data_IF_738496068904
#
_entry.id   IF_738496068904
#
_cell.length_a   1.000
_cell.length_b   1.000
_cell.length_c   1.000
_cell.angle_alpha   90.00
_cell.angle_beta   90.00
_cell.angle_gamma   90.00
#
_symmetry.space_group_name_H-M   'P 1'
#
loop_
_entity.id
_entity.type
_entity.pdbx_description
1 polymer ?
#
# COMPACT_ATOMS: atom_id res chain seq x y z
N UNK A 1 -21.52 5.81 -20.14
CA UNK A 1 -20.42 4.37 -19.89
C UNK A 1 -21.22 3.54 -18.78
N UNK A 2 -21.57 2.87 -18.88
CA UNK A 2 -22.29 1.61 -19.57
C UNK A 2 -21.29 0.58 -19.08
N UNK A 3 -21.78 -0.05 -17.85
CA UNK A 3 -20.58 -1.16 -16.91
C UNK A 3 -21.96 -2.21 -17.09
N UNK A 4 -21.42 -3.05 -18.26
CA UNK A 4 -21.81 -4.52 -18.80
C UNK A 4 -20.51 -5.47 -18.49
N UNK A 5 -21.38 -6.21 -16.45
CA UNK A 5 -20.39 -7.37 -16.29
C UNK A 5 -20.24 -8.45 -17.67
N UNK A 6 -19.23 -8.96 -17.79
CA UNK A 6 -19.24 -10.41 -18.72
C UNK A 6 -19.61 -11.29 -17.64
N UNK A 7 -20.62 -11.51 -17.72
CA UNK A 7 -21.23 -13.12 -17.13
C UNK A 7 -20.73 -14.32 -18.50
N UNK A 8 -19.79 -15.10 -17.95
CA UNK A 8 -19.63 -16.78 -19.01
C UNK A 8 -20.35 -17.61 -18.30
N UNK A 9 -20.73 -17.96 -19.41
CA UNK A 9 -21.55 -19.41 -19.07
C UNK A 9 -20.61 -20.36 -19.53
N UNK A 10 -20.70 -21.47 -19.19
CA UNK A 10 -19.83 -22.59 -19.80
C UNK A 10 -21.12 -23.76 -20.57
N UNK A 11 -20.92 -24.10 -21.46
CA UNK A 11 -22.26 -24.86 -21.93
C UNK A 11 -21.46 -26.38 -21.96
N UNK A 12 -21.49 -27.17 -21.54
CA UNK A 12 -20.77 -28.77 -21.57
C UNK A 12 -21.91 -29.62 -22.05
N UNK A 13 -22.11 -29.69 -23.57
CA UNK A 13 -23.04 -31.10 -23.99
C UNK A 13 -22.34 -32.11 -24.09
N UNK A 14 -22.73 -33.49 -22.83
CA UNK A 14 -22.37 -35.07 -23.14
C UNK A 14 -23.06 -35.26 -23.13
N UNK A 15 -22.87 -36.12 -24.62
CA UNK A 15 -23.79 -37.05 -25.39
C UNK A 15 -23.71 -38.55 -25.83
N UNK A 16 -24.63 -38.73 -24.65
CA UNK A 16 -24.25 -40.43 -24.35
C UNK A 16 -24.95 -41.27 -25.15
N UNK A 17 -24.52 -42.14 -26.11
CA UNK A 17 -25.15 -42.56 -27.03
C UNK A 17 -25.28 -44.01 -26.41
N UNK A 18 -26.59 -44.70 -26.21
CA UNK A 18 -27.11 -46.09 -25.87
C UNK A 18 -26.82 -47.31 -26.75
N UNK A 19 -26.18 -48.06 -26.50
CA UNK A 19 -26.10 -49.45 -27.88
C UNK A 19 -26.90 -49.30 -28.00
N UNK A 20 -27.57 -49.58 -29.03
CA UNK A 20 -28.98 -50.29 -29.99
C UNK A 20 -28.71 -51.95 -29.69
N UNK A 21 -29.79 -52.58 -29.29
CA UNK A 21 -29.97 -54.05 -29.02
C UNK A 21 -31.26 -54.33 -29.32
N UNK A 22 -31.23 -55.01 -31.26
CA UNK A 22 -32.02 -55.68 -31.70
C UNK A 22 -32.20 -56.13 -33.18
N UNK A 23 -31.45 -56.70 -33.81
CA UNK A 23 -31.89 -57.54 -35.04
C UNK A 23 -30.92 -58.59 -35.26
N UNK A 24 -32.13 -59.58 -35.26
CA UNK A 24 -31.55 -61.21 -36.01
C UNK A 24 -32.09 -61.63 -37.27
N UNK A 25 -31.26 -62.25 -38.19
CA UNK A 25 -31.24 -63.27 -38.82
C UNK A 25 -32.20 -63.40 -40.50
N UNK A 26 -31.31 -63.46 -41.50
CA UNK A 26 -30.65 -64.77 -42.65
C UNK A 26 -29.77 -64.29 -43.24
N UNK A 27 -28.76 -65.05 -43.70
CA UNK A 27 -29.10 -66.90 -43.99
C UNK A 27 -28.34 -67.06 -45.08
N UNK A 28 -27.84 -67.57 -45.27
CA UNK A 28 -26.84 -67.90 -46.67
C UNK A 28 -26.16 -68.94 -46.20
N UNK A 29 -25.61 -70.44 -47.01
CA UNK A 29 -25.04 -71.71 -46.97
C UNK A 29 -24.18 -71.26 -48.66
N UNK A 30 -22.84 -71.47 -48.69
CA UNK A 30 -22.45 -71.49 -50.09
C UNK A 30 -20.74 -71.84 -49.39
N UNK A 31 -20.57 -73.11 -49.79
CA UNK A 31 -19.06 -73.45 -49.41
C UNK A 31 -17.83 -73.67 -49.64
N UNK A 32 -16.86 -74.03 -49.32
CA UNK A 32 -15.70 -74.37 -48.95
C UNK A 32 -14.84 -74.28 -50.42
N UNK A 33 -13.99 -73.68 -50.82
CA UNK A 33 -12.94 -73.94 -51.66
C UNK A 33 -11.76 -72.21 -51.89
N UNK A 34 -10.90 -72.57 -51.52
CA UNK A 34 -9.43 -71.92 -51.79
C UNK A 34 -9.22 -70.44 -51.94
N UNK A 35 -8.72 -69.85 -51.45
CA UNK A 35 -7.83 -68.26 -51.63
C UNK A 35 -6.69 -68.50 -50.51
N UNK A 36 -5.25 -68.77 -51.13
CA UNK A 36 -4.24 -69.15 -50.59
C UNK A 36 -3.66 -67.08 -50.44
N UNK A 37 -3.77 -66.73 -49.44
CA UNK A 37 -3.12 -65.35 -49.82
C UNK A 37 -1.93 -65.12 -48.71
N UNK A 38 -0.52 -65.15 -49.16
CA UNK A 38 0.65 -65.00 -48.81
C UNK A 38 0.53 -63.86 -47.88
N UNK A 39 0.57 -64.03 -46.02
CA UNK A 39 1.20 -62.99 -45.34
C UNK A 39 2.43 -62.80 -45.37
N UNK A 40 2.30 -61.35 -45.84
CA UNK A 40 4.01 -60.86 -45.38
C UNK A 40 4.42 -61.00 -44.09
N UNK A 41 5.87 -61.35 -44.02
CA UNK A 41 6.62 -61.55 -42.97
C UNK A 41 6.32 -60.40 -41.34
N UNK A 42 5.72 -60.46 -40.65
CA UNK A 42 5.58 -59.78 -39.52
C UNK A 42 7.23 -59.24 -39.26
N UNK A 43 7.87 -58.08 -38.92
CA UNK A 43 9.01 -58.13 -38.14
C UNK A 43 9.11 -59.00 -37.31
N UNK A 44 10.18 -59.50 -37.09
CA UNK A 44 10.14 -60.51 -35.52
C UNK A 44 10.32 -59.42 -34.29
N UNK A 45 9.47 -59.93 -33.53
CA UNK A 45 9.50 -58.92 -32.01
C UNK A 45 10.69 -59.65 -31.46
N UNK A 46 11.74 -58.64 -31.55
CA UNK A 46 13.17 -59.26 -30.36
C UNK A 46 12.12 -59.48 -28.77
N UNK A 47 12.00 -60.60 -28.37
CA UNK A 47 11.10 -60.69 -27.29
C UNK A 47 12.14 -60.21 -26.34
N UNK A 48 12.32 -59.57 -25.85
CA UNK A 48 12.47 -58.40 -24.10
C UNK A 48 13.23 -59.82 -23.56
N UNK A 49 14.93 -59.74 -22.97
CA UNK A 49 15.17 -60.76 -22.07
C UNK A 49 14.36 -60.33 -20.54
N UNK A 50 13.87 -61.61 -19.79
CA UNK A 50 13.70 -61.04 -18.73
C UNK A 50 13.50 -60.01 -17.43
N UNK A 51 15.31 -60.13 -17.66
CA UNK A 51 16.27 -59.00 -16.73
C UNK A 51 15.85 -57.69 -17.47
N UNK A 52 15.83 -57.57 -19.22
CA UNK A 52 15.81 -56.48 -19.33
C UNK A 52 13.93 -55.93 -19.62
N UNK A 53 13.46 -56.18 -19.50
CA UNK A 53 11.83 -55.66 -19.12
C UNK A 53 11.95 -55.06 -17.74
N UNK A 54 12.60 -56.09 -16.98
CA UNK A 54 12.71 -55.66 -15.23
C UNK A 54 13.57 -54.21 -14.83
N UNK A 55 14.26 -54.24 -15.56
CA UNK A 55 15.00 -52.96 -16.14
C UNK A 55 14.10 -51.61 -16.13
N UNK A 56 13.73 -52.00 -17.62
CA UNK A 56 12.96 -51.06 -17.85
C UNK A 56 11.72 -50.34 -16.82
N UNK A 57 11.27 -51.71 -16.23
CA UNK A 57 9.59 -51.26 -15.15
C UNK A 57 10.27 -50.61 -14.32
N UNK A 58 11.89 -51.31 -13.94
CA UNK A 58 11.96 -50.10 -12.48
C UNK A 58 12.30 -48.70 -13.22
N UNK A 59 13.00 -48.62 -14.32
CA UNK A 59 13.24 -47.52 -14.90
C UNK A 59 12.42 -46.76 -14.98
N UNK A 60 11.25 -46.44 -15.15
CA UNK A 60 9.77 -46.02 -15.37
C UNK A 60 9.15 -46.07 -14.05
N UNK A 61 9.40 -46.64 -12.95
CA UNK A 61 8.91 -46.40 -11.81
C UNK A 61 9.65 -45.39 -11.02
N UNK A 62 11.37 -45.05 -11.56
CA UNK A 62 12.08 -44.58 -10.87
C UNK A 62 11.37 -42.98 -11.11
N UNK A 63 11.56 -42.85 -12.62
CA UNK A 63 10.98 -41.80 -13.31
C UNK A 63 9.47 -41.11 -13.25
N UNK A 64 8.80 -42.15 -12.88
CA UNK A 64 7.69 -41.54 -12.18
C UNK A 64 7.52 -41.38 -10.62
N UNK A 65 8.40 -41.31 -9.86
CA UNK A 65 8.48 -40.89 -8.54
C UNK A 65 9.76 -39.93 -8.88
N UNK A 66 10.27 -39.36 -9.61
CA UNK A 66 11.22 -38.41 -9.77
C UNK A 66 9.99 -37.43 -10.51
N UNK A 67 9.20 -37.67 -10.97
CA UNK A 67 8.18 -36.90 -12.05
C UNK A 67 7.27 -36.18 -10.24
N UNK A 68 6.48 -36.97 -9.50
CA UNK A 68 5.69 -37.13 -8.12
C UNK A 68 6.52 -36.17 -7.34
N UNK A 69 8.19 -36.14 -7.14
CA UNK A 69 8.82 -35.30 -6.41
C UNK A 69 8.54 -34.05 -6.80
N UNK A 70 8.99 -33.62 -8.06
CA UNK A 70 9.04 -32.34 -9.12
C UNK A 70 7.79 -31.38 -8.69
N UNK A 71 6.75 -32.37 -9.06
CA UNK A 71 5.35 -31.96 -8.94
C UNK A 71 5.26 -31.49 -7.73
N UNK A 72 5.54 -32.24 -6.48
CA UNK A 72 5.61 -31.39 -4.92
C UNK A 72 6.15 -30.34 -5.03
N UNK A 73 7.41 -30.45 -5.23
CA UNK A 73 8.31 -29.09 -4.99
C UNK A 73 7.43 -27.99 -5.73
N UNK A 74 7.53 -27.93 -6.82
CA UNK A 74 6.19 -26.80 -7.38
C UNK A 74 5.08 -26.54 -6.93
N UNK A 75 4.44 -27.35 -6.49
CA UNK A 75 3.24 -26.72 -5.62
C UNK A 75 3.82 -26.52 -4.55
N UNK A 76 4.84 -27.02 -3.67
CA UNK A 76 5.17 -26.05 -2.63
C UNK A 76 5.97 -24.54 -2.48
N UNK A 77 6.62 -24.31 -4.17
CA UNK A 77 7.12 -23.28 -4.21
C UNK A 77 5.99 -22.21 -4.79
N UNK A 78 5.00 -22.58 -4.91
CA UNK A 78 3.70 -21.55 -5.37
C UNK A 78 3.01 -21.06 -3.95
N UNK A 79 2.81 -22.03 -2.89
CA UNK A 79 2.04 -21.99 -1.80
C UNK A 79 3.53 -20.79 -1.55
N UNK A 80 4.43 -21.29 -0.90
CA UNK A 80 5.85 -20.29 0.02
C UNK A 80 5.38 -19.00 -1.17
N UNK A 81 5.31 -18.90 -2.60
CA UNK A 81 4.97 -17.51 -2.79
C UNK A 81 3.85 -16.70 -2.90
N UNK A 82 3.03 -17.44 -3.01
CA UNK A 82 1.46 -16.82 -2.31
C UNK A 82 1.63 -16.06 -0.57
N UNK A 83 2.18 -16.94 0.27
CA UNK A 83 2.21 -16.95 1.65
C UNK A 83 3.42 -15.77 1.73
N UNK A 84 4.23 -15.37 0.87
CA UNK A 84 5.20 -14.69 0.60
C UNK A 84 4.70 -12.98 0.44
N UNK A 85 3.92 -13.20 -0.62
CA UNK A 85 3.50 -12.38 -1.23
C UNK A 85 2.22 -11.62 -0.51
N UNK A 86 1.12 -12.07 0.27
CA UNK A 86 -0.18 -12.22 1.10
C UNK A 86 0.59 -11.53 2.92
N UNK A 87 2.27 -12.21 3.29
CA UNK A 87 2.96 -11.31 3.64
C UNK A 87 3.23 -9.91 3.64
N UNK A 88 3.61 -10.05 2.32
CA UNK A 88 3.88 -8.26 1.92
C UNK A 88 2.97 -7.36 1.84
N UNK A 89 1.87 -8.16 1.28
CA UNK A 89 0.54 -7.35 1.01
C UNK A 89 0.25 -6.84 2.50
N UNK A 90 0.37 -7.64 3.64
CA UNK A 90 -0.47 -7.58 5.03
C UNK A 90 0.86 -6.21 5.57
N UNK A 91 2.07 -5.88 5.46
CA UNK A 91 2.88 -5.40 5.86
C UNK A 91 2.06 -3.97 5.17
N UNK A 92 2.32 -3.73 4.49
CA UNK A 92 2.47 -2.49 3.32
C UNK A 92 0.60 -2.02 3.71
N UNK A 93 -0.14 -3.18 4.13
CA UNK A 93 -1.28 -2.66 4.55
C UNK A 93 -1.19 -1.93 6.05
N UNK A 94 -0.56 -2.85 6.68
CA UNK A 94 -0.43 -2.28 7.93
C UNK A 94 0.01 -0.86 8.22
N UNK A 95 1.17 -0.82 7.32
CA UNK A 95 2.32 0.64 7.31
C UNK A 95 0.86 2.05 7.06
N UNK A 96 -0.07 1.22 5.49
CA UNK A 96 -0.47 2.73 5.21
C UNK A 96 -2.03 2.77 6.54
N UNK A 97 -2.19 1.77 7.32
CA UNK A 97 -2.93 1.89 8.04
C UNK A 97 -2.06 2.78 10.05
N UNK A 98 -0.85 3.07 9.85
CA UNK A 98 -0.14 3.27 10.70
C UNK A 98 -0.16 4.90 10.17
N UNK A 99 0.46 4.85 9.00
CA UNK A 99 -0.05 6.60 8.25
C UNK A 99 -1.22 6.96 8.44
N UNK A 100 -2.42 6.48 8.10
CA UNK A 100 -3.66 7.43 8.41
C UNK A 100 -4.63 7.12 9.85
N UNK A 101 -3.57 6.42 10.58
CA UNK A 101 -3.85 6.65 11.79
C UNK A 101 -3.39 7.97 12.71
N UNK A 102 -1.68 8.19 11.65
CA UNK A 102 -0.85 8.89 12.30
C UNK A 102 -1.44 10.77 11.74
N UNK A 103 -2.01 10.54 10.88
CA UNK A 103 -3.00 11.97 10.24
C UNK A 103 -3.89 12.03 10.29
N UNK A 104 -4.67 10.76 11.04
CA UNK A 104 -6.25 11.15 11.71
C UNK A 104 -5.72 11.39 13.12
N UNK A 105 -5.13 11.11 14.01
CA UNK A 105 -4.68 11.80 15.16
C UNK A 105 -3.72 13.31 15.40
N UNK A 106 -3.43 13.41 14.24
CA UNK A 106 -2.95 14.95 13.84
C UNK A 106 -4.28 15.96 13.47
N UNK A 107 -4.95 15.34 12.49
CA UNK A 107 -6.53 15.96 12.39
C UNK A 107 -7.33 16.56 12.98
N UNK A 108 -7.40 15.64 14.38
CA UNK A 108 -8.34 15.73 15.90
C UNK A 108 -8.02 16.56 17.06
N UNK A 109 -6.66 16.43 16.49
CA UNK A 109 -5.64 17.54 17.28
C UNK A 109 -6.08 18.94 16.88
N UNK A 110 -6.08 18.82 15.31
CA UNK A 110 -5.89 20.44 14.96
C UNK A 110 -7.28 21.32 14.79
N UNK A 111 -8.39 20.34 15.24
CA UNK A 111 -9.99 20.33 15.03
C UNK A 111 -9.93 20.76 16.54
N UNK A 112 -9.77 20.29 17.21
CA UNK A 112 -9.74 20.42 19.03
C UNK A 112 -9.19 21.98 18.95
N UNK A 113 -7.60 21.81 18.46
CA UNK A 113 -7.29 23.37 18.38
C UNK A 113 -7.65 24.58 17.97
N UNK A 114 -8.90 24.13 17.28
CA UNK A 114 -9.57 24.98 16.09
C UNK A 114 -10.87 25.22 17.30
N UNK A 115 -11.19 24.76 17.72
CA UNK A 115 -12.69 24.69 18.79
C UNK A 115 -12.14 25.09 20.22
N UNK A 116 -10.41 25.18 20.30
CA UNK A 116 -10.35 25.87 21.88
C UNK A 116 -11.18 27.45 21.88
N UNK A 117 -11.88 27.74 23.03
CA UNK A 117 -12.08 29.15 23.17
C UNK A 117 -10.80 29.74 24.01
N UNK A 118 -9.93 30.75 23.61
CA UNK A 118 -9.16 31.15 24.14
C UNK A 118 -9.63 32.53 25.30
N UNK A 119 -8.94 31.83 26.59
CA UNK A 119 -9.75 33.26 27.42
C UNK A 119 -8.69 34.03 27.53
N UNK A 120 -8.73 35.69 27.32
CA UNK A 120 -7.20 36.54 27.44
C UNK A 120 -7.03 36.78 28.39
N UNK A 121 -5.63 36.87 28.97
CA UNK A 121 -5.60 37.85 30.39
C UNK A 121 -5.72 38.96 30.54
N UNK A 122 -5.79 40.06 31.09
CA UNK A 122 -5.98 41.38 31.07
C UNK A 122 -4.66 41.76 30.81
N UNK A 123 -4.48 42.76 29.56
CA UNK A 123 -3.23 43.33 28.72
C UNK A 123 -2.42 42.37 27.99
N UNK A 124 -3.39 41.28 27.78
CA UNK A 124 -2.14 40.36 27.07
C UNK A 124 -2.72 41.01 25.43
N UNK A 125 -1.31 41.27 24.94
CA UNK A 125 -1.52 41.39 23.27
C UNK A 125 -1.83 39.87 22.51
N UNK A 126 -2.33 39.57 22.35
CA UNK A 126 -2.64 38.52 21.30
C UNK A 126 -3.76 39.00 19.88
N UNK A 127 -3.51 38.28 18.91
CA UNK A 127 -3.95 38.57 17.36
C UNK A 127 -4.32 37.45 17.21
N UNK A 128 -5.44 37.12 16.49
CA UNK A 128 -5.74 35.60 16.09
C UNK A 128 -6.13 35.88 14.21
N UNK A 129 -5.60 35.16 13.39
CA UNK A 129 -6.09 35.08 11.99
C UNK A 129 -6.50 34.04 11.14
N UNK A 130 -7.51 33.71 10.35
CA UNK A 130 -7.34 32.51 9.36
C UNK A 130 -6.04 32.63 8.14
N UNK A 131 -5.17 31.35 7.81
CA UNK A 131 -4.40 31.52 7.10
C UNK A 131 -4.35 30.08 6.30
N UNK A 132 -4.75 30.57 5.31
CA UNK A 132 -4.77 29.67 4.50
C UNK A 132 -3.37 29.28 3.05
N UNK A 133 -2.53 30.27 3.54
CA UNK A 133 -0.93 29.96 3.02
C UNK A 133 -0.76 28.75 3.83
N UNK A 134 0.30 27.71 3.44
CA UNK A 134 0.99 26.47 3.89
C UNK A 134 1.46 26.60 5.53
N UNK A 135 0.42 26.96 6.51
CA UNK A 135 0.92 27.38 7.91
C UNK A 135 0.21 26.93 8.80
N UNK A 136 0.96 25.87 9.43
CA UNK A 136 0.00 24.56 10.06
C UNK A 136 -0.98 25.70 11.32
N UNK A 137 -2.05 25.74 11.20
CA UNK A 137 -2.79 26.34 12.79
C UNK A 137 -2.16 25.69 13.99
N UNK A 138 -2.27 26.54 15.47
CA UNK A 138 -1.48 26.55 16.53
C UNK A 138 -1.38 28.17 16.93
N UNK A 139 -0.61 27.77 17.38
CA UNK A 139 0.22 29.31 18.67
C UNK A 139 1.78 29.78 18.26
N UNK A 140 1.62 30.91 17.77
CA UNK A 140 2.96 31.33 17.21
C UNK A 140 3.60 32.41 18.11
N UNK A 141 5.03 32.20 18.57
CA UNK A 141 5.46 32.76 19.70
C UNK A 141 6.32 34.36 18.67
N UNK A 142 5.65 35.28 18.77
CA UNK A 142 5.66 36.23 17.30
C UNK A 142 6.74 37.17 18.48
N UNK A 143 7.76 37.79 18.16
CA UNK A 143 9.09 38.68 18.22
C UNK A 143 8.83 40.20 17.83
N UNK A 144 7.86 39.51 16.18
CA UNK A 144 8.39 41.41 15.55
C UNK A 144 7.44 40.84 14.51
N UNK A 145 7.25 41.86 13.90
CA UNK A 145 6.25 42.02 12.93
C UNK A 145 6.64 43.51 11.47
N UNK A 146 7.13 43.38 10.63
CA UNK A 146 7.90 43.91 9.49
C UNK A 146 7.24 44.15 8.04
N UNK A 147 7.12 45.36 7.41
CA UNK A 147 6.99 45.56 6.15
C UNK A 147 7.74 45.63 5.54
N UNK A 148 8.93 45.67 5.89
CA UNK A 148 9.72 46.35 4.68
C UNK A 148 11.06 45.19 5.33
N UNK A 149 11.77 44.34 3.86
CA UNK A 149 12.35 43.48 3.64
C UNK A 149 13.75 43.74 4.31
N UNK A 150 14.70 44.95 4.39
CA UNK A 150 15.87 45.30 4.69
C UNK A 150 15.62 45.42 6.25
N UNK A 151 14.67 45.27 7.00
CA UNK A 151 14.64 45.27 8.27
C UNK A 151 14.34 44.05 9.44
N UNK A 152 12.83 43.19 8.31
CA UNK A 152 12.83 41.83 8.10
C UNK A 152 14.33 41.00 8.30
N UNK A 153 15.37 41.33 6.90
CA UNK A 153 16.46 40.61 7.08
C UNK A 153 17.37 40.81 8.29
N UNK A 154 17.86 42.37 8.60
CA UNK A 154 18.65 42.47 9.93
C UNK A 154 18.15 41.79 10.74
N UNK A 155 16.69 41.56 11.92
CA UNK A 155 16.63 41.35 12.69
C UNK A 155 16.85 39.81 12.92
N UNK A 156 16.37 38.99 11.31
CA UNK A 156 16.17 37.61 11.54
C UNK A 156 18.10 37.04 11.75
N UNK A 157 18.53 38.04 11.14
CA UNK A 157 20.15 37.94 11.43
C UNK A 157 21.07 37.85 12.94
N UNK A 158 20.21 39.26 13.54
CA UNK A 158 20.62 39.27 14.93
C UNK A 158 19.76 38.33 15.83
N UNK A 159 18.90 37.87 15.50
CA UNK A 159 18.70 36.29 16.28
C UNK A 159 19.13 35.41 16.21
N UNK A 160 20.13 35.14 14.76
CA UNK A 160 20.50 34.19 14.67
C UNK A 160 21.93 34.36 15.27
N UNK A 161 22.52 35.13 15.50
CA UNK A 161 23.65 35.91 16.10
C UNK A 161 23.44 35.39 17.97
N UNK A 162 22.27 35.95 18.30
CA UNK A 162 21.99 35.35 19.41
C UNK A 162 21.58 33.59 19.41
N UNK A 163 22.05 32.87 18.71
CA UNK A 163 21.99 31.59 18.97
C UNK A 163 20.70 31.30 18.55
N UNK A 164 19.76 31.90 18.15
CA UNK A 164 18.27 31.38 17.91
C UNK A 164 18.13 30.80 16.64
N UNK A 165 17.08 30.19 16.07
CA UNK A 165 16.65 29.83 15.01
C UNK A 165 15.23 30.41 14.60
N UNK A 166 15.69 31.54 14.19
CA UNK A 166 14.03 32.22 13.88
C UNK A 166 13.27 31.99 12.89
N UNK A 167 11.85 31.82 12.47
CA UNK A 167 11.00 31.68 11.85
C UNK A 167 10.22 32.71 11.20
N UNK A 168 9.68 32.50 10.09
CA UNK A 168 8.74 33.81 9.67
C UNK A 168 7.62 33.26 8.54
N UNK A 169 6.62 33.78 9.05
CA UNK A 169 5.71 33.81 7.85
C UNK A 169 5.30 35.08 7.34
N UNK A 170 4.79 35.36 5.98
CA UNK A 170 4.18 36.50 5.39
C UNK A 170 3.02 36.35 5.50
N UNK A 171 2.30 37.33 5.90
CA UNK A 171 0.57 37.41 5.65
C UNK A 171 0.39 38.36 4.68
N UNK A 172 -0.12 37.85 3.31
CA UNK A 172 -1.08 38.26 2.45
C UNK A 172 -1.68 39.70 2.72
N UNK A 173 -2.68 39.71 3.54
CA UNK A 173 -3.90 40.49 3.95
C UNK A 173 -3.23 41.75 4.91
N UNK A 174 -1.97 41.49 5.06
CA UNK A 174 -1.38 42.91 5.67
C UNK A 174 -0.29 43.28 5.10
N UNK A 175 0.41 42.44 4.43
CA UNK A 175 1.89 42.72 3.49
C UNK A 175 2.71 42.41 4.33
N UNK A 176 2.72 41.81 5.78
CA UNK A 176 4.01 41.82 6.40
C UNK A 176 4.86 40.57 6.71
N UNK A 177 5.84 40.85 7.13
CA UNK A 177 6.52 39.49 7.32
C UNK A 177 6.56 39.25 9.02
N UNK A 178 6.07 38.27 9.82
CA UNK A 178 6.03 37.82 11.41
C UNK A 178 6.88 36.74 11.49
N UNK A 179 7.76 37.66 12.34
CA UNK A 179 8.92 36.77 12.65
C UNK A 179 8.84 36.24 14.25
N UNK A 180 8.61 34.63 14.21
CA UNK A 180 8.18 33.85 15.57
C UNK A 180 9.75 32.84 15.46
N UNK A 181 9.73 32.66 16.67
CA UNK A 181 10.93 31.76 17.81
C UNK A 181 10.34 30.35 17.49
N UNK A 182 9.22 29.87 17.83
CA UNK A 182 8.64 28.79 17.61
C UNK A 182 7.25 28.60 17.78
N UNK A 183 6.21 27.57 16.98
CA UNK A 183 4.94 27.29 16.94
C UNK A 183 4.39 26.14 18.04
N UNK A 184 3.31 26.53 18.88
CA UNK A 184 2.56 25.17 20.05
C UNK A 184 1.45 24.96 19.54
N UNK A 185 1.19 23.96 19.95
CA UNK A 185 0.07 23.47 19.87
C UNK A 185 -1.27 23.79 20.62
N UNK A 186 -0.39 24.13 22.27
CA UNK A 186 -2.01 24.89 23.19
C UNK A 186 -1.54 26.24 23.08
N UNK A 187 -2.62 26.85 23.75
CA UNK A 187 -2.18 27.88 24.61
C UNK A 187 -1.28 28.31 25.58
N UNK A 188 -1.99 27.06 26.59
CA UNK A 188 -1.05 27.09 27.70
C UNK A 188 0.49 26.68 27.62
N UNK A 189 1.00 26.07 26.52
CA UNK A 189 2.82 26.33 25.94
C UNK A 189 3.03 27.52 25.90
N UNK A 190 2.46 28.00 24.80
CA UNK A 190 2.67 29.60 24.15
C UNK A 190 2.48 30.58 25.22
N UNK A 191 2.07 30.85 26.53
CA UNK A 191 1.98 31.39 27.54
C UNK A 191 3.05 30.94 28.31
N UNK A 192 3.49 29.81 28.90
CA UNK A 192 4.49 29.78 29.44
C UNK A 192 5.78 30.00 28.68
N UNK A 193 5.79 29.29 27.24
CA UNK A 193 7.43 29.87 26.72
C UNK A 193 7.48 31.51 26.77
N UNK A 194 6.49 32.51 26.46
CA UNK A 194 6.39 33.76 26.20
C UNK A 194 6.37 34.44 27.90
N UNK A 195 6.19 33.67 28.85
CA UNK A 195 6.25 34.36 30.35
C UNK A 195 7.74 33.82 30.55
N UNK A 196 8.31 32.61 30.46
CA UNK A 196 9.55 32.41 30.35
C UNK A 196 11.05 33.03 29.51
N UNK A 197 10.41 34.04 28.94
CA UNK A 197 11.10 34.70 28.10
C UNK A 197 11.80 33.88 27.15
N UNK A 198 11.38 33.01 26.24
CA UNK A 198 11.83 32.06 25.74
C UNK A 198 12.87 30.83 26.51
N UNK A 199 12.80 30.59 28.04
CA UNK A 199 13.86 29.85 28.65
C UNK A 199 14.73 30.97 29.09
N UNK A 200 14.27 32.40 29.01
CA UNK A 200 15.54 33.45 28.67
C UNK A 200 16.32 33.59 27.84
N UNK A 201 16.35 32.73 26.74
CA UNK A 201 17.10 33.14 25.62
C UNK A 201 16.90 34.56 24.97
N UNK A 202 15.36 34.83 24.91
CA UNK A 202 14.42 36.38 24.32
C UNK A 202 14.13 37.27 25.25
N UNK A 203 15.40 37.99 25.64
CA UNK A 203 14.63 39.25 26.55
C UNK A 203 13.76 40.53 26.32
N UNK A 204 13.62 40.37 25.36
CA UNK A 204 12.24 41.81 24.23
C UNK A 204 11.21 40.92 24.42
N UNK A 205 9.97 41.95 24.18
CA UNK A 205 8.80 41.95 23.77
C UNK A 205 8.55 40.28 23.48
N UNK A 206 7.56 39.60 24.01
CA UNK A 206 7.38 38.51 23.25
C UNK A 206 5.84 38.54 23.49
N UNK A 207 4.98 38.07 22.16
CA UNK A 207 3.70 37.95 22.33
C UNK A 207 2.64 36.85 21.33
N UNK A 208 1.59 36.20 21.67
CA UNK A 208 1.33 35.20 20.53
C UNK A 208 0.21 35.78 19.51
N UNK A 209 0.53 34.66 18.27
CA UNK A 209 -0.32 35.08 17.24
C UNK A 209 -1.01 33.65 16.98
N UNK A 210 -2.37 33.17 16.81
CA UNK A 210 -2.89 32.58 17.12
C UNK A 210 -3.34 32.09 15.30
N UNK A 211 -2.92 30.87 14.66
CA UNK A 211 -3.21 30.83 13.07
C UNK A 211 -4.42 29.72 13.29
N UNK A 212 -5.32 29.88 12.90
CA UNK A 212 -6.47 28.98 12.82
C UNK A 212 -6.56 28.69 11.30
N UNK A 213 -6.93 27.08 10.97
CA UNK A 213 -7.29 26.48 9.63
C UNK A 213 -8.13 27.13 9.32
N UNK A 214 -8.09 27.36 7.70
CA UNK A 214 -9.53 27.81 7.10
C UNK A 214 -9.90 26.43 6.35
#
# INVERSE_FOLDING_TARGET
LDGKDPTFEIVSSYQFALPDSRRKIVGFEVEEEDLVEEIPESPKEKKLSRKERKALALAEEKREQDSLVEARKQDSLVVARRMAEEKERMRIQAEIQKTKDSLAAVAERDAVQQKEEVQLAKGERFEEAVLTEDIRPGYYLIVNVFGTQRYYNKFMETLKKMGLDPKSFYRTQRKLNYVYLERYDTMGEARKARDSKFDGKYTDTIWIFRVKGG
#
